data_IF_322265259084
#
_entry.id   IF_322265259084
#
_cell.length_a   1.000
_cell.length_b   1.000
_cell.length_c   1.000
_cell.angle_alpha   90.00
_cell.angle_beta   90.00
_cell.angle_gamma   90.00
#
_symmetry.space_group_name_H-M   'P 1'
#
loop_
_entity.id
_entity.type
_entity.pdbx_description
1 polymer ?
#
# COMPACT_ATOMS: atom_id res chain seq x y z
N UNK A 1 16.23 -6.08 19.60
CA UNK A 1 14.97 -4.96 20.19
C UNK A 1 14.50 -4.95 18.99
N UNK A 2 13.01 -4.43 18.93
CA UNK A 2 12.19 -3.69 17.94
C UNK A 2 12.59 -2.66 17.31
N UNK A 3 13.20 -2.18 16.30
CA UNK A 3 13.14 -0.73 16.10
C UNK A 3 12.28 0.71 16.46
N UNK A 4 12.69 1.38 16.26
CA UNK A 4 11.44 2.55 16.90
C UNK A 4 10.24 2.43 16.04
N UNK A 5 9.14 3.09 16.45
CA UNK A 5 8.54 3.07 15.47
C UNK A 5 8.29 4.11 14.19
N UNK A 6 8.87 5.54 14.45
CA UNK A 6 9.40 6.25 13.20
C UNK A 6 10.33 5.59 12.24
N UNK A 7 11.13 4.68 12.75
CA UNK A 7 11.98 4.28 11.69
C UNK A 7 11.08 2.96 10.82
N UNK A 8 10.20 2.27 11.56
CA UNK A 8 9.14 1.47 11.15
C UNK A 8 8.41 1.84 10.20
N UNK A 9 7.66 2.95 10.52
CA UNK A 9 7.27 3.68 9.20
C UNK A 9 7.57 4.60 8.47
N UNK A 10 9.05 5.38 8.67
CA UNK A 10 10.01 5.29 7.52
C UNK A 10 10.20 4.16 6.31
N UNK A 11 10.40 2.85 6.96
CA UNK A 11 10.26 1.95 6.23
C UNK A 11 8.90 1.12 5.67
N UNK A 12 7.78 1.61 5.68
CA UNK A 12 6.59 1.69 5.08
C UNK A 12 5.81 2.64 4.90
N UNK A 13 6.54 3.38 3.47
CA UNK A 13 5.73 4.70 3.51
C UNK A 13 4.51 5.13 3.56
N UNK A 14 3.81 4.01 2.51
CA UNK A 14 2.34 3.64 2.24
C UNK A 14 1.26 4.19 3.74
N UNK A 15 1.83 3.19 4.75
CA UNK A 15 1.18 3.18 6.05
C UNK A 15 1.81 4.26 6.87
N UNK A 16 2.77 5.07 6.62
CA UNK A 16 3.54 6.09 7.16
C UNK A 16 2.12 7.68 6.87
N UNK A 17 2.36 7.38 5.43
CA UNK A 17 0.94 8.87 5.00
C UNK A 17 -0.48 8.47 5.75
N UNK A 18 -0.61 7.26 5.56
CA UNK A 18 -2.27 6.36 6.21
C UNK A 18 -2.15 7.30 7.45
N UNK A 19 -1.23 7.35 8.32
CA UNK A 19 -1.15 7.61 9.76
C UNK A 19 -1.30 8.82 10.00
N UNK A 20 0.14 9.92 8.91
CA UNK A 20 -0.10 11.45 9.14
C UNK A 20 -1.23 11.75 8.70
N UNK A 21 -2.17 11.17 7.60
CA UNK A 21 -3.36 11.74 7.13
C UNK A 21 -4.44 11.58 8.42
N UNK A 22 -4.67 10.66 9.39
CA UNK A 22 -5.18 10.40 10.85
C UNK A 22 -4.93 11.35 11.65
N UNK A 23 -3.54 11.69 11.56
CA UNK A 23 -2.80 12.68 12.40
C UNK A 23 -3.89 14.25 12.10
N UNK A 24 -3.27 14.49 10.83
CA UNK A 24 -4.27 15.78 10.71
C UNK A 24 -5.96 15.78 10.40
N UNK A 25 -6.11 14.83 10.44
CA UNK A 25 -7.98 15.02 10.84
C UNK A 25 -8.19 15.11 12.55
N UNK A 26 -7.17 13.98 13.15
CA UNK A 26 -7.08 14.17 14.88
C UNK A 26 -6.77 15.97 15.16
N UNK A 27 -5.89 16.32 15.01
CA UNK A 27 -5.20 17.81 14.90
C UNK A 27 -5.93 18.87 14.47
N UNK A 28 -7.26 18.35 13.45
CA UNK A 28 -8.11 19.65 12.77
C UNK A 28 -7.24 20.45 12.31
N UNK A 29 -6.11 20.04 10.91
CA UNK A 29 -5.15 20.88 10.72
C UNK A 29 -5.71 22.02 9.68
N UNK A 30 -6.57 21.17 8.81
CA UNK A 30 -7.38 22.08 8.01
C UNK A 30 -8.29 23.07 8.40
N UNK A 31 -8.87 22.63 9.59
CA UNK A 31 -10.11 23.76 10.03
C UNK A 31 -11.23 22.89 9.92
N UNK A 32 -11.27 22.16 8.69
CA UNK A 32 -12.80 21.75 7.78
C UNK A 32 -13.72 20.71 8.71
N UNK A 33 -12.89 20.30 10.26
CA UNK A 33 -14.11 19.18 10.68
C UNK A 33 -14.48 19.99 11.98
N UNK A 34 -15.83 20.48 11.31
CA UNK A 34 -16.74 21.24 12.36
C UNK A 34 -17.85 20.75 13.10
N UNK A 35 -17.80 19.01 12.16
CA UNK A 35 -18.91 18.24 12.77
C UNK A 35 -17.92 16.58 12.82
N UNK A 36 -18.42 15.77 14.24
CA UNK A 36 -18.19 14.82 14.39
C UNK A 36 -18.36 13.42 12.96
N UNK A 37 -19.26 13.68 12.30
CA UNK A 37 -19.66 13.18 11.22
C UNK A 37 -18.73 13.39 10.07
N UNK A 38 -18.32 14.60 9.49
CA UNK A 38 -17.42 14.89 8.80
C UNK A 38 -16.10 14.20 9.15
N UNK A 39 -15.34 14.36 10.59
CA UNK A 39 -14.51 13.40 11.10
C UNK A 39 -14.79 11.85 10.99
N UNK A 40 -15.93 11.12 10.90
CA UNK A 40 -15.83 10.30 10.71
C UNK A 40 -16.07 9.22 9.73
N UNK A 41 -16.50 10.17 8.39
CA UNK A 41 -16.47 9.97 7.28
C UNK A 41 -14.97 9.82 6.76
N UNK A 42 -14.29 10.70 6.62
CA UNK A 42 -12.53 10.93 6.78
C UNK A 42 -11.63 9.74 7.41
N UNK A 43 -11.85 9.38 8.65
CA UNK A 43 -11.65 8.01 9.17
C UNK A 43 -11.79 7.17 8.33
N UNK A 44 -12.94 6.82 8.26
CA UNK A 44 -13.42 5.96 7.37
C UNK A 44 -12.76 5.25 6.07
N UNK A 45 -12.89 6.21 5.31
CA UNK A 45 -12.12 6.11 3.83
C UNK A 45 -10.90 6.08 4.07
N UNK A 46 -10.27 7.17 4.81
CA UNK A 46 -8.22 6.67 5.43
C UNK A 46 -8.70 5.12 5.63
N UNK A 47 -8.83 4.70 6.73
CA UNK A 47 -9.16 2.92 6.78
C UNK A 47 -9.45 2.07 5.71
N UNK A 48 -10.30 2.30 4.72
CA UNK A 48 -10.43 1.78 3.65
C UNK A 48 -9.54 1.68 2.66
N UNK A 49 -8.74 2.91 2.22
CA UNK A 49 -7.88 2.95 1.67
C UNK A 49 -6.43 2.56 2.21
N UNK A 50 -6.23 2.55 3.65
CA UNK A 50 -5.15 1.98 4.06
C UNK A 50 -5.36 0.48 4.20
N UNK A 51 -6.50 -0.54 4.43
CA UNK A 51 -6.97 -1.71 3.98
C UNK A 51 -6.53 -2.10 2.79
N UNK A 52 -6.94 -1.64 1.47
CA UNK A 52 -6.77 -1.82 0.23
C UNK A 52 -5.12 -2.35 -0.01
N UNK A 53 -4.69 -0.73 0.23
CA UNK A 53 -3.04 -0.73 0.17
C UNK A 53 -1.87 -1.39 0.94
N UNK A 54 -2.61 -1.71 1.81
CA UNK A 54 -2.02 -2.96 3.02
C UNK A 54 -1.90 -4.09 2.32
N UNK A 55 -3.21 -4.48 2.04
CA UNK A 55 -3.47 -6.31 1.38
C UNK A 55 -2.96 -6.61 0.39
N UNK A 56 -2.56 -5.18 -0.52
CA UNK A 56 -2.22 -5.57 -1.96
C UNK A 56 -0.80 -5.56 -1.89
N UNK A 57 -0.15 -4.77 -0.70
CA UNK A 57 1.44 -5.15 -0.81
C UNK A 57 1.85 -6.80 -0.06
N UNK A 58 0.46 -7.04 1.05
CA UNK A 58 0.63 -8.44 1.36
C UNK A 58 0.53 -9.21 0.27
N UNK A 59 -0.60 -9.13 -0.73
CA UNK A 59 -0.41 -10.16 -1.59
C UNK A 59 0.76 -10.49 -2.64
N UNK A 60 1.20 -9.28 -3.11
CA UNK A 60 2.65 -9.35 -4.20
C UNK A 60 3.56 -9.79 -3.09
N UNK A 61 3.55 -9.59 -1.98
CA UNK A 61 4.97 -10.09 -1.30
C UNK A 61 5.23 -11.43 -0.79
N UNK A 62 3.60 -12.07 -0.86
CA UNK A 62 3.48 -13.46 -0.61
C UNK A 62 3.90 -14.05 -2.09
N UNK A 63 2.76 -13.32 -3.03
CA UNK A 63 3.63 -14.18 -4.19
C UNK A 63 4.47 -14.30 -5.08
N UNK A 64 5.82 -13.22 -4.12
CA UNK A 64 7.17 -13.05 -4.55
C UNK A 64 7.81 -14.10 -3.47
N UNK A 65 7.50 -13.92 -2.17
CA UNK A 65 7.96 -15.67 -1.73
C UNK A 65 7.41 -16.91 -1.79
N UNK A 66 6.43 -16.60 -1.94
CA UNK A 66 5.68 -18.25 -2.97
C UNK A 66 6.67 -18.75 -4.28
N UNK A 67 6.68 -17.74 -5.15
CA UNK A 67 7.80 -17.96 -6.10
C UNK A 67 9.07 -18.66 -5.74
N UNK A 68 9.43 -17.63 -4.82
CA UNK A 68 11.22 -17.61 -4.98
C UNK A 68 11.30 -19.26 -3.81
N UNK A 69 10.73 -19.36 -3.08
CA UNK A 69 10.25 -20.86 -2.34
C UNK A 69 10.53 -21.91 -3.74
N UNK A 70 9.55 -21.77 -4.86
CA UNK A 70 9.50 -22.52 -5.37
C UNK A 70 10.56 -22.52 -6.70
N UNK A 71 11.16 -21.54 -7.02
CA UNK A 71 12.57 -21.86 -7.50
C UNK A 71 13.58 -22.33 -6.52
N UNK A 72 14.14 -22.27 -5.32
CA UNK A 72 15.09 -22.96 -5.01
C UNK A 72 14.39 -24.49 -4.51
N UNK A 73 13.55 -25.01 -4.65
CA UNK A 73 13.16 -26.64 -5.05
C UNK A 73 13.12 -26.92 -6.06
N UNK A 74 13.43 -26.41 -7.35
CA UNK A 74 12.72 -26.36 -8.59
C UNK A 74 13.67 -25.32 -9.51
N UNK A 75 15.11 -25.60 -9.47
CA UNK A 75 15.51 -24.42 -10.20
C UNK A 75 15.77 -24.54 -11.66
N UNK A 76 15.24 -25.49 -12.21
CA UNK A 76 14.98 -25.86 -13.56
C UNK A 76 13.45 -24.71 -14.35
N UNK A 77 12.75 -24.62 -13.07
CA UNK A 77 11.62 -23.80 -13.32
C UNK A 77 11.24 -22.53 -13.47
N UNK A 78 10.92 -22.56 -15.07
CA UNK A 78 10.15 -20.97 -15.82
C UNK A 78 9.20 -20.18 -14.69
N UNK A 79 9.82 -19.64 -14.48
CA UNK A 79 8.72 -18.34 -14.23
C UNK A 79 8.08 -17.78 -15.37
N UNK A 80 6.51 -17.68 -15.19
CA UNK A 80 6.16 -17.06 -16.10
C UNK A 80 5.03 -15.69 -15.05
N UNK A 81 5.21 -14.39 -15.86
CA UNK A 81 5.11 -13.37 -14.78
C UNK A 81 3.57 -12.88 -15.46
N UNK A 82 2.60 -11.65 -15.33
CA UNK A 82 1.58 -11.20 -15.58
C UNK A 82 1.94 -10.72 -16.82
N UNK A 83 1.26 -10.44 -17.74
CA UNK A 83 1.79 -9.41 -18.66
C UNK A 83 1.52 -8.07 -18.57
N UNK A 84 2.35 -7.22 -18.68
CA UNK A 84 2.43 -5.58 -18.86
C UNK A 84 1.89 -4.89 -19.53
N UNK A 85 0.69 -5.42 -20.50
CA UNK A 85 0.14 -4.60 -21.39
C UNK A 85 0.40 -3.25 -21.38
N UNK A 86 1.36 -2.66 -21.89
CA UNK A 86 1.21 -1.12 -22.52
C UNK A 86 1.08 -1.73 -23.95
N UNK A 87 0.16 -1.87 -24.13
CA UNK A 87 -0.19 -2.00 -26.07
C UNK A 87 0.45 -0.49 -26.63
N UNK A 88 1.41 -0.94 -27.61
CA UNK A 88 1.76 0.38 -28.34
C UNK A 88 0.66 1.12 -28.90
N UNK A 89 0.86 2.65 -28.61
CA UNK A 89 0.08 3.56 -29.09
C UNK A 89 0.61 3.83 -30.87
N UNK A 90 -0.62 3.24 -31.44
CA UNK A 90 -0.37 3.66 -32.64
C UNK A 90 0.07 4.76 -33.05
N UNK A 91 1.04 4.73 -33.95
CA UNK A 91 1.39 6.42 -34.15
C UNK A 91 0.47 6.75 -35.11
N UNK A 92 0.13 7.81 -35.07
CA UNK A 92 -0.73 8.82 -36.27
C UNK A 92 0.44 9.30 -37.05
N UNK A 93 -0.62 9.21 -38.41
CA UNK A 93 -0.14 9.80 -39.59
C UNK A 93 0.64 8.47 -40.47
#
# INVERSE_FOLDING_TARGET
MKKALQERLEAHPILKNHVEALLDIAEDVTGTVKKADDAEIKIVENMRKLGHDLLSDWAINQEEKSSNEWKQTNPDAIGHGKKKSIGKQLMAE
#
